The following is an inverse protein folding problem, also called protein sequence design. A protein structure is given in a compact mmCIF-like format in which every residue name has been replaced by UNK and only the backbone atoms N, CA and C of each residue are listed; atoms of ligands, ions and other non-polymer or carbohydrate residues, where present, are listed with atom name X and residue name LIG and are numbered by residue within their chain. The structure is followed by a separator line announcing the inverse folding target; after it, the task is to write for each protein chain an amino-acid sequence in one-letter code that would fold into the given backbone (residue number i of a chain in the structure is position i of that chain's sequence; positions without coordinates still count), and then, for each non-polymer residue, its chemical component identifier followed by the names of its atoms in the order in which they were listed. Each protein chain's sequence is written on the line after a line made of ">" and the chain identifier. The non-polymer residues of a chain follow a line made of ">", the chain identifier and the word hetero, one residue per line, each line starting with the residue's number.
data_IF_125024433553
#
_entry.id   IF_125024433553
#
_cell.length_a   1.000
_cell.length_b   1.000
_cell.length_c   1.000
_cell.angle_alpha   90.00
_cell.angle_beta   90.00
_cell.angle_gamma   90.00
#
_symmetry.space_group_name_H-M   'P 1'
#
loop_
_entity.id
_entity.type
_entity.pdbx_description
1 polymer ?
#
# COMPACT_ATOMS: atom_id res chain seq x y z
N UNK A 1 13.11 1.28 7.48
CA UNK A 1 12.39 2.06 7.10
C UNK A 1 11.38 3.13 8.27
N UNK A 2 11.69 4.37 8.06
CA UNK A 2 10.79 5.49 8.80
C UNK A 2 9.22 5.45 7.81
N UNK A 3 8.32 6.01 9.10
CA UNK A 3 7.23 6.03 8.22
C UNK A 3 6.79 7.22 7.46
N UNK A 4 8.31 8.17 6.95
CA UNK A 4 8.00 8.68 5.79
C UNK A 4 8.71 8.11 4.79
N UNK A 5 9.41 7.47 4.51
CA UNK A 5 9.80 6.07 3.88
C UNK A 5 8.64 5.13 3.20
N UNK A 6 8.42 4.59 4.40
CA UNK A 6 6.90 3.78 3.88
C UNK A 6 5.71 4.52 3.37
N UNK A 7 5.35 6.17 3.38
CA UNK A 7 4.58 6.46 2.94
C UNK A 7 4.80 7.02 1.39
N UNK A 8 5.73 7.15 1.22
CA UNK A 8 7.00 7.09 -0.13
C UNK A 8 6.79 6.11 -1.04
N UNK A 9 6.75 4.83 -0.62
CA UNK A 9 7.39 3.18 -0.95
C UNK A 9 5.44 3.17 -1.73
N UNK A 10 4.69 3.23 -0.21
CA UNK A 10 2.95 2.93 -0.88
C UNK A 10 2.32 3.84 -1.70
N UNK A 11 3.09 5.27 -1.88
CA UNK A 11 2.88 6.03 -2.58
C UNK A 11 3.08 5.55 -3.96
N UNK A 12 4.17 5.38 -4.63
CA UNK A 12 5.05 4.77 -5.66
C UNK A 12 4.26 3.25 -5.88
N UNK A 13 4.15 2.13 -4.99
CA UNK A 13 3.38 1.44 -5.45
C UNK A 13 1.87 1.43 -6.08
N UNK A 14 1.23 2.39 -5.05
CA UNK A 14 -0.66 2.69 -5.73
C UNK A 14 -0.07 3.77 -7.43
N UNK A 15 1.35 3.80 -7.85
CA UNK A 15 1.38 4.33 -8.73
C UNK A 15 0.78 5.83 -9.22
N UNK A 16 1.10 6.54 -7.66
CA UNK A 16 0.93 7.97 -7.98
C UNK A 16 2.17 8.87 -7.68
N UNK A 17 1.71 10.01 -8.27
CA UNK A 17 2.66 11.18 -8.29
C UNK A 17 2.28 12.21 -6.99
N UNK A 18 3.08 12.68 -6.01
CA UNK A 18 3.05 13.76 -5.15
C UNK A 18 1.70 14.77 -4.98
N UNK A 19 1.41 14.53 -6.81
CA UNK A 19 0.50 16.13 -6.96
C UNK A 19 -0.76 15.03 -6.88
N UNK A 20 -0.84 13.96 -7.52
CA UNK A 20 -2.57 13.35 -7.56
C UNK A 20 -2.62 12.70 -5.88
N UNK A 21 -1.49 13.03 -4.94
CA UNK A 21 -1.85 12.68 -3.68
C UNK A 21 -2.46 14.25 -2.94
N UNK A 22 -1.56 14.57 -3.25
CA UNK A 22 -1.99 16.43 -2.61
C UNK A 22 -3.59 17.03 -3.24
N UNK A 23 -3.99 16.54 -4.17
CA UNK A 23 -4.90 17.10 -5.07
C UNK A 23 -6.52 15.96 -4.16
N UNK A 24 -6.05 14.31 -4.38
CA UNK A 24 -7.36 13.65 -3.44
C UNK A 24 -7.49 13.45 -1.92
N UNK A 25 -6.22 14.20 -1.65
CA UNK A 25 -6.28 14.35 0.49
C UNK A 25 -6.44 15.76 0.75
N UNK A 26 -6.46 16.92 -0.56
CA UNK A 26 -6.94 18.37 -0.09
C UNK A 26 -5.89 19.09 0.62
N UNK A 27 -4.79 18.73 -0.02
CA UNK A 27 -3.44 18.83 0.35
C UNK A 27 -2.74 20.01 -0.52
N UNK A 28 -1.80 20.57 0.21
CA UNK A 28 -0.46 20.94 -0.83
C UNK A 28 0.37 20.45 -1.54
N UNK A 29 0.68 20.40 -2.54
CA UNK A 29 1.80 19.66 -3.15
C UNK A 29 3.08 19.73 -2.14
N UNK A 30 3.77 20.60 -1.43
CA UNK A 30 4.52 20.66 -0.88
C UNK A 30 4.76 20.50 0.78
N UNK A 31 3.26 19.62 1.33
CA UNK A 31 2.94 18.85 2.37
C UNK A 31 3.42 17.65 2.09
N UNK A 32 3.09 17.08 0.85
CA UNK A 32 3.77 15.71 0.34
C UNK A 32 5.17 15.17 0.65
N UNK A 33 5.65 16.10 -0.32
CA UNK A 33 6.98 16.27 -0.33
C UNK A 33 7.62 16.55 0.64
N UNK A 34 7.56 17.42 2.30
CA UNK A 34 8.04 17.33 2.92
C UNK A 34 7.67 16.16 4.38
N UNK A 35 6.71 15.22 3.89
CA UNK A 35 6.27 14.51 4.53
C UNK A 35 6.92 13.29 4.10
N UNK A 36 7.08 12.87 3.26
CA UNK A 36 7.78 11.68 2.40
C UNK A 36 9.71 11.54 2.58
N UNK A 37 10.10 13.58 2.54
CA UNK A 37 11.00 13.77 2.94
C UNK A 37 11.23 13.54 4.37
N UNK A 38 10.14 13.51 5.38
CA UNK A 38 10.35 13.43 7.01
C UNK A 38 11.08 14.89 7.89
N UNK A 39 10.80 16.04 6.82
CA UNK A 39 10.71 17.26 7.39
C UNK A 39 9.84 18.02 8.06
N UNK A 40 8.41 17.35 7.88
CA UNK A 40 7.16 17.48 8.61
C UNK A 40 6.74 16.34 9.10
N UNK A 41 6.51 15.99 10.57
CA UNK A 41 5.77 14.72 11.10
C UNK A 41 4.55 14.80 10.38
N UNK A 42 4.06 13.83 10.02
CA UNK A 42 2.63 13.41 9.43
C UNK A 42 1.58 12.99 11.20
N UNK A 43 0.60 13.63 11.36
CA UNK A 43 -0.72 13.74 11.98
C UNK A 43 -1.11 12.11 12.23
N UNK A 44 -1.85 11.75 13.08
CA UNK A 44 -2.82 10.28 13.07
C UNK A 44 -3.73 10.02 12.00
N UNK A 45 -4.26 11.46 12.13
CA UNK A 45 -5.73 11.41 10.92
C UNK A 45 -5.17 11.73 9.64
N UNK A 46 -3.83 11.96 9.58
CA UNK A 46 -3.19 12.05 7.95
C UNK A 46 -3.19 10.94 7.62
N UNK A 47 -2.33 9.35 8.81
CA UNK A 47 -1.79 8.66 8.36
C UNK A 47 -3.24 7.41 7.88
N UNK A 48 -4.56 7.50 8.25
CA UNK A 48 -5.81 7.10 8.07
C UNK A 48 -5.91 7.63 6.58
N UNK A 49 -5.80 8.71 6.19
CA UNK A 49 -6.30 9.25 4.87
C UNK A 49 -4.92 8.71 3.89
N UNK A 50 -3.80 8.43 4.24
CA UNK A 50 -2.99 7.84 3.21
C UNK A 50 -3.24 6.28 3.50
N UNK A 51 -3.11 5.67 4.37
CA UNK A 51 -3.54 4.41 4.15
C UNK A 51 -4.96 4.09 3.25
N UNK A 52 -5.53 4.66 3.50
CA UNK A 52 -7.09 4.21 3.10
C UNK A 52 -6.58 4.50 0.75
N UNK A 53 -5.88 5.73 1.07
CA UNK A 53 -5.89 6.08 -0.39
C UNK A 53 -4.99 4.85 -1.02
N UNK A 54 -3.78 5.07 -0.37
CA UNK A 54 -2.45 3.49 -0.93
C UNK A 54 -2.73 2.01 -1.02
N UNK A 55 -4.14 1.67 -0.24
CA UNK A 55 -4.45 0.69 0.19
C UNK A 55 -3.64 -0.13 0.59
N UNK A 56 -3.35 0.38 1.70
CA UNK A 56 -2.07 -0.14 2.65
C UNK A 56 -2.91 -0.38 4.39
N UNK A 57 -2.60 -1.23 5.38
CA UNK A 57 -2.49 -0.98 6.51
C UNK A 57 -2.47 -0.02 7.34
N UNK A 58 -2.81 1.16 8.36
CA UNK A 58 -2.25 2.12 9.10
C UNK A 58 -1.07 1.30 9.77
N UNK A 59 -1.25 -0.34 10.37
CA UNK A 59 -0.02 -0.96 11.17
C UNK A 59 1.27 -1.20 10.35
N UNK A 60 1.06 -0.94 9.24
CA UNK A 60 2.13 -1.22 7.97
C UNK A 60 3.00 0.33 8.09
N UNK A 61 1.90 1.04 8.09
CA UNK A 61 2.90 2.43 7.31
C UNK A 61 3.17 2.71 9.05
N UNK A 62 3.09 2.85 10.40
CA UNK A 62 3.38 3.15 11.53
C UNK A 62 4.55 1.75 11.96
N UNK A 63 4.24 0.84 11.94
CA UNK A 63 5.43 -0.47 12.38
C UNK A 63 5.96 -0.91 11.32
N UNK A 64 5.92 -1.08 9.75
CA UNK A 64 6.36 -1.52 8.79
C UNK A 64 5.51 -3.28 9.14
N UNK A 65 6.37 -3.91 7.68
CA UNK A 65 6.04 -5.43 8.23
C UNK A 65 6.95 -5.43 9.17
N UNK A 66 6.08 -6.11 9.78
CA UNK A 66 6.00 -6.84 11.03
C UNK A 66 6.46 -8.91 10.27
N UNK A 67 7.78 -8.98 10.75
CA UNK A 67 7.99 -10.43 9.84
C UNK A 67 7.48 -11.34 10.69
N UNK A 68 6.03 -11.73 10.11
CA UNK A 68 5.44 -12.83 10.76
C UNK A 68 5.89 -13.73 9.84
N UNK A 69 7.48 -14.65 10.39
CA UNK A 69 7.67 -15.90 9.75
C UNK A 69 7.20 -16.75 8.65
N UNK A 70 5.50 -17.33 9.84
CA UNK A 70 5.11 -18.30 8.96
C UNK A 70 3.83 -17.42 8.22
N UNK A 71 3.36 -15.97 7.76
CA UNK A 71 3.23 -15.34 6.82
C UNK A 71 3.93 -15.15 5.67
N UNK A 72 5.02 -14.88 5.80
CA UNK A 72 6.36 -15.01 4.83
C UNK A 72 6.52 -16.25 4.17
N UNK A 73 6.27 -17.07 5.15
CA UNK A 73 6.85 -18.78 4.31
C UNK A 73 5.28 -19.15 3.65
N UNK A 74 4.18 -18.62 4.07
CA UNK A 74 2.82 -18.88 3.48
C UNK A 74 2.78 -18.18 1.90
N UNK A 75 3.26 -16.68 1.89
CA UNK A 75 3.32 -15.77 0.84
C UNK A 75 4.81 -16.08 -0.35
N UNK A 76 5.37 -16.60 0.45
CA UNK A 76 6.75 -17.48 -0.73
C UNK A 76 6.01 -18.54 -1.46
N UNK A 77 5.26 -19.49 -0.28
CA UNK A 77 4.84 -20.96 -1.11
C UNK A 77 3.86 -20.03 -2.60
N UNK A 78 2.75 -19.19 -1.96
CA UNK A 78 1.95 -18.70 -3.24
C UNK A 78 2.48 -17.89 -4.23
N UNK A 79 3.40 -17.19 -4.16
CA UNK A 79 4.39 -16.86 -5.14
C UNK A 79 4.99 -17.59 -6.14
N UNK A 80 5.24 -18.97 -5.27
CA UNK A 80 5.65 -19.95 -6.29
C UNK A 80 5.01 -20.92 -6.96
N UNK A 81 3.78 -21.28 -6.54
CA UNK A 81 2.78 -21.61 -6.98
C UNK A 81 2.19 -21.03 -8.75
N UNK A 82 2.14 -19.23 -8.32
CA UNK A 82 1.89 -18.30 -9.01
C UNK A 82 2.57 -18.31 -10.50
N UNK A 83 3.98 -18.32 -10.04
CA UNK A 83 4.97 -18.43 -10.94
C UNK A 83 5.02 -19.31 -12.01
N UNK A 84 4.27 -20.53 -11.91
CA UNK A 84 4.03 -21.71 -12.72
C UNK A 84 2.84 -21.94 -13.27
N UNK A 85 2.03 -20.75 -13.47
CA UNK A 85 0.50 -20.60 -13.69
C UNK A 85 0.70 -19.66 -15.57
N UNK A 86 -0.12 -19.92 -16.27
CA UNK A 86 0.17 -19.12 -17.32
C UNK A 86 -0.35 -17.52 -17.07
N UNK A 87 -0.27 -16.74 -17.95
CA UNK A 87 -0.77 -15.42 -17.94
C UNK A 87 -2.31 -15.33 -18.23
N UNK A 88 -2.88 -16.19 -18.91
CA UNK A 88 -4.09 -16.22 -18.74
C UNK A 88 -4.93 -16.69 -17.38
N UNK A 89 -4.25 -17.76 -17.06
CA UNK A 89 -4.62 -18.38 -15.47
C UNK A 89 -4.27 -17.30 -14.52
N UNK A 90 -3.36 -16.74 -14.61
CA UNK A 90 -2.94 -15.71 -13.40
C UNK A 90 -3.99 -14.44 -14.00
N UNK A 91 -4.56 -14.04 -14.77
CA UNK A 91 -5.38 -12.87 -15.03
C UNK A 91 -6.95 -13.18 -14.42
N UNK A 92 -6.92 -14.51 -14.43
CA UNK A 92 -7.88 -14.94 -13.90
C UNK A 92 -8.56 -15.20 -12.77
N UNK A 93 -6.87 -15.77 -12.02
CA UNK A 93 -7.18 -15.42 -10.71
C UNK A 93 -7.18 -14.00 -10.01
N UNK A 94 -6.62 -12.74 -10.69
CA UNK A 94 -6.71 -11.86 -10.36
C UNK A 94 -7.96 -11.31 -10.47
N UNK A 95 -8.49 -11.43 -10.84
CA UNK A 95 -10.18 -10.95 -11.64
C UNK A 95 -11.05 -11.84 -9.88
N UNK A 96 -10.53 -12.94 -10.05
CA UNK A 96 -11.13 -13.52 -8.56
C UNK A 96 -11.09 -13.21 -7.47
N UNK A 97 -9.77 -12.36 -6.76
CA UNK A 97 -9.54 -11.83 -6.09
C UNK A 97 -10.27 -10.56 -5.82
N UNK A 98 -9.92 -9.68 -6.92
CA UNK A 98 -10.84 -8.50 -7.10
C UNK A 98 -12.43 -8.35 -6.36
N UNK A 99 -12.83 -9.57 -7.16
CA UNK A 99 -14.32 -9.66 -6.62
C UNK A 99 -14.29 -10.43 -5.04
N UNK A 100 -13.25 -10.78 -4.40
CA UNK A 100 -13.46 -11.76 -2.88
C UNK A 100 -13.61 -10.04 -2.20
N UNK A 101 -12.29 -8.96 -3.13
CA UNK A 101 -12.28 -7.81 -2.02
C UNK A 101 -13.35 -7.30 -1.91
N UNK A 102 -14.01 -7.15 -3.10
CA UNK A 102 -15.07 -6.22 -3.02
C UNK A 102 -16.63 -6.87 -2.79
N UNK A 103 -16.55 -7.88 -2.16
CA UNK A 103 -17.88 -8.34 -0.98
C UNK A 103 -17.38 -8.47 0.14
N UNK A 104 -16.30 -8.42 0.91
CA UNK A 104 -15.96 -7.83 2.13
C UNK A 104 -16.25 -6.62 2.76
N UNK A 105 -17.05 -5.75 1.52
CA UNK A 105 -16.93 -4.19 1.67
C UNK A 105 -18.78 -4.06 1.70
N UNK A 106 -19.55 -4.87 2.09
CA UNK A 106 -20.64 -4.74 2.50
C UNK A 106 -21.15 -5.47 4.09
#
# INVERSE_FOLDING_TARGET
>A
MSIAERLREAREIAGLSQGQVAKRLGMHRPTISEIEAGRRKVVADEIDLFAGLYDVSVEWIVNGSVKDEAADARMLMAARELSKMTDQDLDRLMNMLRMLRKGEDK
#
